data_IF_190204882509
#
_entry.id   IF_190204882509
#
_cell.length_a   1.000
_cell.length_b   1.000
_cell.length_c   1.000
_cell.angle_alpha   90.00
_cell.angle_beta   90.00
_cell.angle_gamma   90.00
#
_symmetry.space_group_name_H-M   'P 1'
#
loop_
_entity.id
_entity.type
_entity.pdbx_description
1 polymer ?
#
# COMPACT_ATOMS: atom_id res chain seq x y z
N UNK A 1 -9.79 24.77 -1.69
CA UNK A 1 -8.89 25.12 -0.23
C UNK A 1 -7.62 24.21 -0.32
N UNK A 2 -6.79 24.23 0.16
CA UNK A 2 -5.26 23.49 0.85
C UNK A 2 -5.58 22.22 1.66
N UNK A 3 -5.09 21.44 1.84
CA UNK A 3 -5.53 20.71 3.04
C UNK A 3 -4.87 20.90 4.48
N UNK A 4 -3.59 22.39 4.25
CA UNK A 4 -3.48 23.05 5.40
C UNK A 4 -4.86 24.35 5.72
N UNK A 5 -5.16 24.62 5.35
CA UNK A 5 -6.63 25.27 5.20
C UNK A 5 -8.14 24.48 5.61
N UNK A 6 -8.14 23.15 5.18
CA UNK A 6 -9.13 22.25 5.93
C UNK A 6 -8.86 21.78 6.83
N UNK A 7 -7.68 21.27 7.51
CA UNK A 7 -7.52 21.06 8.74
C UNK A 7 -7.40 22.10 9.45
N UNK A 8 -7.08 23.68 9.11
CA UNK A 8 -6.91 24.34 9.70
C UNK A 8 -8.55 24.84 10.67
N UNK A 9 -9.60 25.06 9.53
CA UNK A 9 -11.40 25.18 9.91
C UNK A 9 -11.92 23.86 10.40
N UNK A 10 -11.27 22.67 10.08
CA UNK A 10 -11.97 21.28 10.86
C UNK A 10 -11.52 21.61 12.18
N UNK A 11 -10.30 21.84 12.97
CA UNK A 11 -10.00 22.17 14.29
C UNK A 11 -10.60 23.18 14.94
N UNK A 12 -10.93 24.28 13.76
CA UNK A 12 -11.93 25.46 14.37
C UNK A 12 -13.45 25.26 14.59
N UNK A 13 -13.77 24.09 14.19
CA UNK A 13 -15.24 23.81 14.55
C UNK A 13 -15.73 23.14 13.18
N UNK A 14 -15.46 23.96 12.37
CA UNK A 14 -15.90 23.26 10.91
C UNK A 14 -16.02 21.88 10.20
N UNK A 15 -16.65 20.96 11.21
CA UNK A 15 -16.14 19.58 11.11
C UNK A 15 -16.24 18.68 9.75
N UNK A 16 -17.86 19.68 9.04
CA UNK A 16 -18.36 19.23 7.67
C UNK A 16 -17.15 18.99 6.42
N UNK A 17 -16.14 19.85 6.64
CA UNK A 17 -15.05 20.15 6.14
C UNK A 17 -14.39 18.64 5.77
N UNK A 18 -14.03 17.86 7.23
CA UNK A 18 -13.47 16.37 6.51
C UNK A 18 -14.24 15.56 5.48
N UNK A 19 -15.15 15.59 5.44
CA UNK A 19 -15.79 14.86 4.07
C UNK A 19 -15.04 15.28 2.76
N UNK A 20 -14.41 16.75 2.99
CA UNK A 20 -13.68 17.03 1.42
C UNK A 20 -12.35 16.50 1.67
N UNK A 21 -11.73 15.98 2.96
CA UNK A 21 -10.45 15.79 2.73
C UNK A 21 -10.46 14.13 2.64
N UNK A 22 -11.91 13.16 3.33
CA UNK A 22 -12.09 11.96 3.03
C UNK A 22 -11.77 11.62 1.40
N UNK A 23 -12.81 12.65 0.54
CA UNK A 23 -13.08 12.21 -0.42
C UNK A 23 -11.51 12.72 -1.56
N UNK A 24 -10.65 13.36 -1.40
CA UNK A 24 -9.51 13.43 -1.56
C UNK A 24 -8.32 12.13 -1.60
N UNK A 25 -8.67 11.67 -0.72
CA UNK A 25 -7.80 10.52 -0.04
C UNK A 25 -8.50 8.73 0.06
N UNK A 26 -9.34 9.01 0.04
CA UNK A 26 -10.46 7.56 0.26
C UNK A 26 -9.59 6.88 -0.77
N UNK A 27 -9.65 6.94 -2.26
CA UNK A 27 -9.18 6.11 -3.41
C UNK A 27 -8.02 5.69 -3.04
N UNK A 28 -6.83 7.01 -2.78
CA UNK A 28 -5.32 6.16 -2.94
C UNK A 28 -5.06 5.64 -1.51
N UNK A 29 -6.26 6.21 -0.17
CA UNK A 29 -5.70 4.96 0.91
C UNK A 29 -6.76 3.52 0.84
N UNK A 30 -7.64 3.29 0.08
CA UNK A 30 -8.23 2.24 -0.10
C UNK A 30 -7.25 1.32 -0.91
N UNK A 31 -6.83 1.44 -2.03
CA UNK A 31 -6.06 1.18 -2.80
C UNK A 31 -4.75 0.64 -2.16
N UNK A 32 -3.86 1.30 -1.31
CA UNK A 32 -3.02 1.24 -0.57
C UNK A 32 -3.37 -0.05 0.34
N UNK A 33 -4.36 0.50 1.27
CA UNK A 33 -4.57 -0.83 1.93
C UNK A 33 -5.23 -2.09 1.33
N UNK A 34 -5.68 -2.23 0.27
CA UNK A 34 -5.89 -3.22 -0.53
C UNK A 34 -4.91 -4.17 -0.95
N UNK A 35 -3.93 -3.08 -1.40
CA UNK A 35 -2.57 -4.00 -1.91
C UNK A 35 -1.69 -4.32 -0.84
N UNK A 36 -1.76 -3.90 0.13
CA UNK A 36 -1.32 -4.22 1.54
C UNK A 36 -1.43 -5.77 1.96
N UNK A 37 -3.15 -5.57 1.72
CA UNK A 37 -4.08 -7.04 2.44
C UNK A 37 -3.78 -8.30 1.71
N UNK A 38 -2.96 -8.34 0.15
CA UNK A 38 -3.01 -9.51 -0.45
C UNK A 38 -2.55 -9.75 -0.73
N UNK A 39 -1.08 -9.70 -0.04
CA UNK A 39 -0.71 -10.58 0.27
C UNK A 39 -1.00 -11.71 1.80
N UNK A 40 -2.33 -11.81 2.69
CA UNK A 40 -2.75 -12.08 3.42
C UNK A 40 -4.20 -12.69 2.71
N UNK A 41 -4.12 -12.57 1.80
CA UNK A 41 -5.84 -13.12 1.45
C UNK A 41 -7.11 -12.30 2.19
N UNK A 42 -6.86 -10.99 2.29
CA UNK A 42 -7.41 -10.09 3.39
C UNK A 42 -8.18 -9.29 2.84
N UNK A 43 -8.21 -9.21 1.51
CA UNK A 43 -8.66 -7.84 0.75
C UNK A 43 -9.98 -7.36 0.88
N UNK A 44 -10.93 -8.20 1.47
CA UNK A 44 -12.55 -7.72 1.64
C UNK A 44 -12.46 -7.23 2.62
N UNK A 45 -10.93 -7.17 3.49
CA UNK A 45 -11.39 -6.22 4.81
C UNK A 45 -11.10 -4.69 4.63
N UNK A 46 -10.60 -4.58 3.45
CA UNK A 46 -9.90 -3.15 2.89
C UNK A 46 -11.33 -2.00 3.08
N UNK A 47 -12.05 -1.78 2.44
CA UNK A 47 -13.29 -0.89 2.88
C UNK A 47 -12.97 -0.92 4.44
N UNK A 48 -12.87 -1.66 5.12
CA UNK A 48 -13.61 -1.73 7.15
C UNK A 48 -12.13 -0.71 7.07
N UNK A 49 -11.18 -1.40 7.16
CA UNK A 49 -9.73 -0.63 7.53
C UNK A 49 -9.50 0.93 6.71
N UNK A 50 -10.23 0.76 5.39
CA UNK A 50 -9.96 2.45 5.21
C UNK A 50 -11.15 3.45 6.12
N UNK A 51 -12.05 2.69 6.55
CA UNK A 51 -13.18 3.30 7.25
C UNK A 51 -12.58 3.42 8.33
N UNK A 52 -11.99 2.81 9.28
CA UNK A 52 -11.04 2.81 10.67
C UNK A 52 -9.99 4.03 10.57
N UNK A 53 -8.96 3.68 9.17
CA UNK A 53 -8.13 4.86 9.14
C UNK A 53 -8.84 6.16 9.51
N UNK A 54 -9.52 6.75 8.52
CA UNK A 54 -10.62 7.96 8.58
C UNK A 54 -10.78 8.35 9.62
N UNK A 55 -11.40 7.61 10.52
CA UNK A 55 -12.10 7.35 12.23
C UNK A 55 -11.06 7.97 12.84
N UNK A 56 -9.55 6.80 12.72
CA UNK A 56 -8.83 6.95 13.50
C UNK A 56 -7.98 8.72 13.22
N UNK A 57 -7.61 9.05 11.98
CA UNK A 57 -7.37 10.41 11.99
C UNK A 57 -7.78 11.67 12.13
N UNK A 58 -9.52 11.40 11.73
CA UNK A 58 -10.34 12.39 12.73
C UNK A 58 -9.93 12.36 14.08
N UNK A 59 -9.75 11.34 14.85
CA UNK A 59 -9.66 11.21 16.26
C UNK A 59 -8.48 11.90 16.85
N UNK A 60 -7.27 12.21 15.90
CA UNK A 60 -6.33 12.47 15.88
C UNK A 60 -5.66 14.06 15.54
N UNK A 61 -6.57 13.63 14.29
CA UNK A 61 -6.37 15.27 13.66
C UNK A 61 -6.00 16.44 14.84
N UNK A 62 -7.06 16.60 15.88
CA UNK A 62 -6.29 17.82 16.58
C UNK A 62 -4.85 17.67 17.23
N UNK A 63 -3.97 16.98 17.19
CA UNK A 63 -2.40 16.34 17.59
C UNK A 63 -1.51 16.73 16.00
N UNK A 64 -2.05 16.39 15.08
CA UNK A 64 -1.71 16.60 13.48
C UNK A 64 -0.80 17.85 13.76
N UNK A 65 0.23 18.44 13.56
CA UNK A 65 1.11 19.00 13.07
C UNK A 65 1.71 19.46 11.64
N UNK A 66 1.76 20.12 10.92
CA UNK A 66 2.39 20.39 9.85
C UNK A 66 3.99 19.81 9.18
N UNK A 67 4.10 20.91 10.61
CA UNK A 67 5.87 21.09 10.44
C UNK A 67 6.59 19.53 11.03
N UNK A 68 5.94 18.98 11.22
CA UNK A 68 5.76 17.33 11.39
C UNK A 68 5.88 16.82 9.64
N UNK A 69 5.19 16.50 9.38
CA UNK A 69 4.58 15.84 8.09
C UNK A 69 3.65 16.61 7.38
N UNK A 70 3.70 15.80 5.82
CA UNK A 70 2.59 16.23 4.83
C UNK A 70 1.13 15.71 5.58
N UNK A 71 -0.02 16.32 5.50
CA UNK A 71 -1.56 15.29 5.94
C UNK A 71 -1.77 13.57 4.91
N UNK A 72 -1.06 13.63 3.68
CA UNK A 72 -0.72 12.73 3.07
C UNK A 72 -0.21 11.76 3.65
N UNK A 73 1.35 12.15 4.24
CA UNK A 73 2.31 11.15 4.70
C UNK A 73 2.02 10.83 6.25
N UNK A 74 1.35 11.82 7.15
CA UNK A 74 0.56 11.34 7.88
C UNK A 74 -0.31 10.10 8.34
N UNK A 75 -1.53 10.95 6.79
CA UNK A 75 -2.63 9.40 7.38
C UNK A 75 -2.21 8.31 6.29
N UNK A 76 -1.50 8.00 5.15
CA UNK A 76 -0.51 6.92 5.29
C UNK A 76 0.65 6.17 6.53
N UNK A 77 0.62 6.58 7.24
CA UNK A 77 1.41 5.84 8.43
C UNK A 77 0.06 5.67 9.14
N UNK A 78 -1.04 6.21 9.68
CA UNK A 78 -2.15 5.53 10.08
C UNK A 78 -2.80 4.47 9.69
N UNK A 79 -2.81 4.60 8.21
CA UNK A 79 -3.17 3.28 6.79
C UNK A 79 -2.78 2.28 7.69
N UNK A 80 -0.87 2.12 7.09
CA UNK A 80 0.00 1.32 7.10
C UNK A 80 -0.61 0.64 8.47
N UNK A 81 -0.49 1.35 9.59
CA UNK A 81 -0.38 0.80 11.41
C UNK A 81 -1.76 0.32 11.01
N UNK A 82 -2.71 0.23 11.27
CA UNK A 82 -4.62 -0.12 11.29
C UNK A 82 -4.19 -1.09 10.55
N UNK A 83 -3.09 -1.76 9.07
CA UNK A 83 -3.41 -3.09 8.08
C UNK A 83 -2.07 -3.57 8.80
N UNK A 84 -1.25 -3.09 9.54
CA UNK A 84 -0.40 -4.36 10.15
C UNK A 84 -0.57 -4.50 11.90
N UNK A 85 -1.41 -4.24 12.15
CA UNK A 85 -2.26 -4.12 13.32
C UNK A 85 -3.38 -5.64 13.36
N UNK A 86 -3.77 -5.30 12.19
CA UNK A 86 -5.10 -6.50 11.69
C UNK A 86 -4.30 -7.67 10.84
N UNK A 87 -3.55 -7.77 10.26
CA UNK A 87 -2.21 -8.89 10.06
C UNK A 87 -1.99 -9.39 11.19
N UNK A 88 -1.66 -8.82 12.18
CA UNK A 88 -0.88 -9.33 13.68
C UNK A 88 -1.80 -10.31 14.24
N UNK A 89 -3.23 -9.87 14.23
CA UNK A 89 -4.64 -10.03 14.78
C UNK A 89 -5.05 -11.37 14.34
N UNK A 90 -4.94 -11.65 12.89
CA UNK A 90 -5.27 -12.57 11.96
C UNK A 90 -4.12 -13.33 12.41
N UNK A 91 -2.80 -13.28 11.78
CA UNK A 91 -1.73 -14.38 12.14
C UNK A 91 -2.01 -14.60 13.68
N UNK A 92 -2.12 -14.38 14.81
CA UNK A 92 -2.74 -14.82 16.62
C UNK A 92 -3.47 -15.86 16.16
N UNK A 93 -4.65 -15.55 15.57
CA UNK A 93 -5.97 -16.04 15.43
C UNK A 93 -5.48 -17.33 14.57
N UNK A 94 -5.02 -17.32 13.84
CA UNK A 94 -4.12 -18.44 13.20
C UNK A 94 -3.27 -19.23 13.58
N UNK A 95 -2.97 -19.11 14.67
CA UNK A 95 -2.03 -19.77 15.34
C UNK A 95 -2.90 -20.50 16.26
N UNK A 96 -3.83 -19.60 17.02
CA UNK A 96 -4.50 -20.55 17.83
C UNK A 96 -5.80 -21.56 17.34
N UNK A 97 -5.84 -21.75 15.67
CA UNK A 97 -6.53 -22.21 15.10
C UNK A 97 -5.94 -23.47 14.19
N UNK A 98 -5.25 -24.25 14.98
CA UNK A 98 -4.74 -25.89 14.04
C UNK A 98 -5.95 -26.06 13.79
N UNK A 99 -5.68 -26.27 12.54
CA UNK A 99 -6.70 -27.12 11.49
C UNK A 99 -7.93 -26.29 10.95
N UNK A 100 -7.63 -25.77 9.92
CA UNK A 100 -9.05 -25.43 8.51
C UNK A 100 -8.69 -24.92 7.46
N UNK A 101 -8.71 -25.77 6.30
CA UNK A 101 -8.33 -25.75 4.89
C UNK A 101 -8.47 -24.34 4.47
N UNK A 102 -7.92 -23.31 3.77
CA UNK A 102 -8.09 -22.80 2.88
C UNK A 102 -8.43 -23.10 1.71
N UNK A 103 -10.08 -22.17 1.71
CA UNK A 103 -11.11 -22.79 0.43
C UNK A 103 -9.86 -21.55 -0.77
N UNK A 104 -9.39 -21.85 -1.65
CA UNK A 104 -9.48 -21.38 -2.59
C UNK A 104 -10.53 -20.16 -3.39
N UNK A 105 -10.49 -18.82 -3.51
CA UNK A 105 -10.89 -18.10 -4.34
C UNK A 105 -10.91 -18.05 -5.46
N UNK A 106 -11.44 -18.81 -6.31
CA UNK A 106 -11.16 -18.82 -7.71
C UNK A 106 -11.65 -17.39 -8.93
N UNK A 107 -10.66 -16.80 -9.15
CA UNK A 107 -11.26 -15.15 -9.87
C UNK A 107 -11.88 -16.16 -11.19
N UNK A 108 -13.36 -14.89 -11.64
CA UNK A 108 -14.14 -15.37 -12.82
C UNK A 108 -13.15 -14.73 -14.40
N UNK A 109 -13.32 -15.76 -15.22
CA UNK A 109 -13.42 -15.59 -16.83
C UNK A 109 -12.64 -14.36 -17.51
N UNK A 110 -11.87 -15.17 -18.57
CA UNK A 110 -11.25 -14.49 -19.43
C UNK A 110 -12.03 -14.18 -20.72
N UNK A 111 -11.64 -12.85 -21.26
CA UNK A 111 -12.22 -12.90 -22.79
C UNK A 111 -10.66 -12.94 -23.73
N UNK A 112 -10.55 -12.05 -24.89
CA UNK A 112 -9.70 -13.31 -25.96
C UNK A 112 -8.36 -13.17 -25.36
N UNK A 113 -7.36 -14.07 -25.90
CA UNK A 113 -6.07 -14.32 -25.89
C UNK A 113 -5.41 -13.62 -25.19
N UNK A 114 -5.30 -12.43 -25.92
CA UNK A 114 -4.12 -11.39 -25.42
C UNK A 114 -4.84 -10.63 -24.15
N UNK A 115 -5.86 -10.65 -23.35
CA UNK A 115 -6.31 -9.96 -22.46
C UNK A 115 -6.06 -11.04 -21.73
N UNK A 116 -6.13 -12.22 -21.51
CA UNK A 116 -5.39 -13.92 -20.86
C UNK A 116 -4.02 -13.59 -20.37
N UNK A 117 -3.49 -13.47 -21.94
CA UNK A 117 -2.33 -13.07 -21.48
C UNK A 117 -1.53 -12.14 -20.45
N UNK A 118 -2.19 -11.25 -20.95
CA UNK A 118 -1.91 -9.74 -19.98
C UNK A 118 -2.12 -9.88 -18.38
N UNK A 119 -3.19 -10.24 -18.21
CA UNK A 119 -4.32 -11.13 -17.31
C UNK A 119 -3.09 -11.60 -16.24
N UNK A 120 -2.35 -12.88 -17.22
CA UNK A 120 -1.76 -13.79 -16.70
C UNK A 120 -0.52 -13.16 -15.94
N UNK A 121 0.27 -12.75 -16.77
CA UNK A 121 1.34 -11.39 -16.68
C UNK A 121 1.32 -10.44 -15.43
N UNK A 122 -0.13 -9.71 -15.21
CA UNK A 122 -0.13 -9.49 -14.33
C UNK A 122 -0.39 -9.89 -13.04
N UNK A 123 -0.90 -10.72 -13.01
CA UNK A 123 -1.03 -12.06 -11.81
C UNK A 123 0.27 -12.59 -11.35
N UNK A 124 1.32 -12.80 -11.82
CA UNK A 124 2.40 -13.64 -11.57
C UNK A 124 3.18 -11.89 -10.64
N UNK A 125 2.85 -11.03 -11.10
CA UNK A 125 3.81 -9.47 -10.88
C UNK A 125 3.45 -9.54 -9.43
N UNK A 126 1.77 -9.65 -9.53
CA UNK A 126 1.34 -9.34 -8.02
C UNK A 126 1.94 -10.16 -7.13
N UNK A 127 1.59 -11.53 -7.28
CA UNK A 127 2.27 -12.58 -6.57
C UNK A 127 3.63 -12.11 -5.86
N UNK A 128 4.25 -12.14 -7.32
CA UNK A 128 6.14 -11.44 -7.05
C UNK A 128 5.81 -10.64 -5.55
N UNK A 129 5.12 -9.51 -5.63
CA UNK A 129 5.22 -7.85 -4.58
C UNK A 129 4.17 -8.78 -3.86
N UNK A 130 3.62 -9.47 -3.28
CA UNK A 130 2.89 -10.13 -2.63
C UNK A 130 3.47 -11.47 -1.86
N UNK A 131 4.78 -11.72 -2.11
CA UNK A 131 5.78 -12.63 -1.47
C UNK A 131 7.19 -11.81 -1.00
N UNK A 132 7.45 -10.44 -1.16
CA UNK A 132 7.88 -9.49 -0.62
C UNK A 132 7.27 -9.62 1.03
N UNK A 133 8.78 -9.39 1.86
CA UNK A 133 8.77 -8.80 3.50
C UNK A 133 8.34 -7.56 3.41
N UNK A 134 7.49 -7.59 4.70
CA UNK A 134 6.45 -6.62 4.42
C UNK A 134 6.87 -4.89 4.57
N UNK A 135 8.33 -4.62 5.01
CA UNK A 135 8.91 -3.12 4.51
C UNK A 135 9.17 -3.46 2.88
N UNK A 136 9.55 -4.03 2.37
CA UNK A 136 10.10 -4.14 1.04
C UNK A 136 8.72 -3.72 0.55
N UNK A 137 7.71 -4.88 0.44
CA UNK A 137 5.90 -4.81 -0.35
C UNK A 137 5.71 -2.88 0.28
N UNK A 138 5.42 -3.05 1.35
CA UNK A 138 5.47 -1.22 1.31
C UNK A 138 6.19 -0.53 1.11
N UNK A 139 7.34 -0.48 0.80
CA UNK A 139 8.35 0.50 0.18
C UNK A 139 8.18 0.46 -1.36
N UNK A 140 7.63 -0.70 -1.86
CA UNK A 140 7.56 -0.16 -3.28
C UNK A 140 6.07 -0.71 -4.44
N UNK A 141 5.31 -0.37 -2.96
CA UNK A 141 3.98 -0.23 -3.19
C UNK A 141 3.73 1.39 -3.36
N UNK A 142 4.34 2.19 -1.71
CA UNK A 142 4.35 3.85 -1.94
C UNK A 142 4.80 4.39 -2.96
N UNK A 143 5.98 3.53 -3.29
CA UNK A 143 6.87 3.53 -4.42
C UNK A 143 5.93 3.94 -5.63
N UNK A 144 5.45 2.91 -6.53
CA UNK A 144 5.04 2.39 -7.41
C UNK A 144 3.75 2.59 -8.10
N UNK A 145 2.94 2.89 -6.81
CA UNK A 145 0.99 3.14 -7.16
C UNK A 145 1.05 4.40 -6.68
N UNK A 146 1.71 5.01 -5.60
CA UNK A 146 1.21 6.32 -4.77
C UNK A 146 2.53 7.23 -5.25
N UNK A 147 3.41 7.00 -5.65
CA UNK A 147 4.08 7.85 -6.61
C UNK A 147 4.96 8.98 -5.50
N UNK A 148 4.91 8.21 -3.81
CA UNK A 148 5.63 9.11 -3.42
C UNK A 148 7.28 9.03 -3.14
N UNK A 149 7.82 10.50 -2.61
CA UNK A 149 9.10 10.68 -2.65
C UNK A 149 9.96 9.63 -1.37
N UNK A 150 11.12 9.49 -1.47
CA UNK A 150 11.94 8.48 -0.63
C UNK A 150 12.03 9.02 0.38
N UNK A 151 11.40 10.44 0.90
CA UNK A 151 11.53 11.38 2.24
C UNK A 151 10.02 10.56 3.21
N UNK A 152 9.30 11.04 2.06
CA UNK A 152 7.65 10.76 2.42
C UNK A 152 7.54 9.04 2.87
N UNK A 153 8.50 8.02 2.16
CA UNK A 153 8.10 6.93 2.29
C UNK A 153 9.16 6.35 3.91
N UNK A 154 10.40 7.19 3.94
CA UNK A 154 11.45 7.51 5.21
C UNK A 154 9.91 7.46 5.95
N UNK A 155 9.41 8.77 6.13
CA UNK A 155 8.73 9.49 7.04
C UNK A 155 7.41 7.93 7.22
N UNK A 156 6.81 7.32 6.55
CA UNK A 156 5.60 6.41 6.58
C UNK A 156 5.98 5.06 7.22
N UNK A 157 7.34 4.64 6.72
CA UNK A 157 7.90 3.39 7.29
C UNK A 157 8.81 3.74 8.94
N UNK A 158 9.22 4.96 8.69
CA UNK A 158 10.09 5.01 10.55
C UNK A 158 11.41 4.78 9.74
N UNK A 159 12.07 5.03 9.04
CA UNK A 159 13.22 4.37 8.25
C UNK A 159 14.01 5.49 7.87
N UNK A 160 15.41 6.02 7.69
CA UNK A 160 16.24 6.81 7.07
C UNK A 160 15.95 6.23 5.38
N UNK A 161 15.81 7.80 4.73
CA UNK A 161 16.10 7.45 3.29
C UNK A 161 17.16 6.27 2.59
N UNK A 162 18.42 6.02 3.55
CA UNK A 162 18.91 5.35 2.66
C UNK A 162 18.65 3.78 3.30
N UNK A 163 17.77 3.93 3.88
CA UNK A 163 17.39 2.32 4.48
C UNK A 163 16.34 2.43 3.41
N UNK A 164 15.23 3.20 3.42
CA UNK A 164 14.56 3.25 1.85
C UNK A 164 15.24 2.71 0.57
N UNK A 165 16.16 3.30 -0.05
CA UNK A 165 16.63 2.80 -0.70
C UNK A 165 17.09 1.73 -1.36
N UNK A 166 17.75 1.46 0.15
CA UNK A 166 17.88 -0.08 0.11
C UNK A 166 17.21 -1.01 0.22
N UNK A 167 15.76 -0.89 0.90
CA UNK A 167 14.09 -1.74 0.78
C UNK A 167 14.10 -1.96 -0.78
N UNK A 168 14.00 -0.85 -1.31
CA UNK A 168 13.13 -0.56 -2.79
C UNK A 168 14.26 -1.52 -3.62
N UNK A 169 15.39 -1.28 -3.77
CA UNK A 169 16.39 -1.82 -4.37
C UNK A 169 17.02 -3.61 -4.04
N UNK A 170 16.40 -4.01 -2.65
CA UNK A 170 15.88 -5.38 -2.30
C UNK A 170 14.52 -5.94 -2.93
N UNK A 171 13.60 -5.25 -3.34
CA UNK A 171 12.27 -5.32 -3.00
C UNK A 171 12.64 -5.47 -4.82
N UNK A 172 13.00 -5.32 -5.75
CA UNK A 172 13.27 -4.67 -7.16
C UNK A 172 13.86 -5.86 -7.67
N UNK A 173 14.72 -6.28 -6.93
CA UNK A 173 15.83 -7.60 -7.25
C UNK A 173 14.81 -8.80 -7.05
N UNK A 174 14.41 -8.63 -5.59
CA UNK A 174 13.46 -9.97 -5.43
C UNK A 174 12.61 -10.53 -6.48
N UNK A 175 11.52 -9.54 -6.99
CA UNK A 175 10.69 -9.80 -7.56
C UNK A 175 10.65 -9.79 -9.39
N UNK A 176 11.80 -9.17 -9.80
CA UNK A 176 12.97 -9.47 -10.74
C UNK A 176 13.21 -11.09 -10.88
N UNK A 177 13.91 -11.82 -10.17
CA UNK A 177 14.12 -13.37 -10.05
C UNK A 177 12.85 -13.91 -9.56
N UNK A 178 11.95 -13.83 -9.21
CA UNK A 178 10.57 -14.63 -9.12
C UNK A 178 9.89 -14.59 -10.62
N UNK A 179 9.91 -13.08 -11.56
CA UNK A 179 9.50 -13.63 -12.39
C UNK A 179 10.46 -13.76 -13.82
N UNK A 180 11.83 -13.76 -13.31
CA UNK A 180 12.63 -14.27 -14.84
C UNK A 180 12.48 -15.55 -15.10
N UNK A 181 11.69 -16.84 -14.84
CA UNK A 181 11.21 -18.10 -15.23
C UNK A 181 10.33 -17.64 -15.92
N UNK A 182 9.47 -17.06 -15.96
CA UNK A 182 8.48 -16.38 -16.96
C UNK A 182 8.67 -15.76 -17.75
N UNK A 183 9.41 -14.77 -17.80
CA UNK A 183 9.58 -13.79 -18.68
C UNK A 183 11.22 -13.58 -19.59
N UNK A 184 11.86 -14.83 -19.32
CA UNK A 184 12.90 -15.27 -19.96
C UNK A 184 13.86 -13.77 -19.62
N UNK A 185 15.14 -13.40 -20.70
CA UNK A 185 16.33 -12.54 -21.54
C UNK A 185 14.98 -10.94 -21.85
N UNK A 186 13.79 -11.22 -22.05
CA UNK A 186 13.13 -10.00 -21.92
C UNK A 186 13.10 -9.14 -20.90
N UNK A 187 13.01 -9.23 -19.54
CA UNK A 187 13.00 -8.83 -18.33
C UNK A 187 14.65 -7.74 -18.47
N UNK A 188 15.08 -7.28 -19.70
CA UNK A 188 15.97 -6.84 -20.24
C UNK A 188 16.35 -5.25 -19.14
N UNK A 189 17.38 -4.66 -19.14
CA UNK A 189 17.82 -3.77 -17.63
C UNK A 189 17.42 -2.43 -17.96
N UNK A 190 16.55 -2.32 -19.47
CA UNK A 190 16.53 -0.85 -20.09
C UNK A 190 14.66 -0.73 -19.41
N UNK A 191 13.35 -1.35 -19.15
CA UNK A 191 12.12 -1.06 -18.51
C UNK A 191 12.52 -0.80 -17.09
N UNK A 192 13.67 -1.18 -16.35
CA UNK A 192 13.82 -0.92 -15.04
C UNK A 192 14.76 0.58 -15.40
N UNK A 193 15.63 0.93 -15.76
CA UNK A 193 16.13 2.49 -16.19
C UNK A 193 15.44 3.48 -16.58
N UNK A 194 14.04 3.24 -17.57
CA UNK A 194 13.16 4.44 -17.00
C UNK A 194 12.78 5.21 -16.18
N UNK A 195 12.73 4.03 -14.93
CA UNK A 195 11.95 4.90 -13.94
C UNK A 195 13.03 5.63 -13.02
N UNK A 196 14.70 5.45 -13.53
CA UNK A 196 15.39 6.22 -12.44
C UNK A 196 16.02 7.87 -13.37
N UNK A 197 14.92 8.16 -14.39
CA UNK A 197 14.84 9.88 -14.69
C UNK A 197 13.73 10.30 -14.70
N UNK A 198 12.73 10.23 -13.25
CA UNK A 198 12.20 11.63 -13.65
C UNK A 198 11.22 11.61 -12.08
#
# INVERSE_FOLDING_TARGET
MTDSQLIREIKDGNIELYSELMSRYQRKILSFIFHMLKSAKLELLAEDLCSETFYKAYRSLHSFREVDASFSTWLYTIARNTVLSELRKQKAANLSLDESGIVPVTAPDAGPEQLVLRNERMAMVREAINNLPEKQRSALILREYDQMDYQEIASILGQTVSSVKSLLFRARASVKVQLEPYFGEALGVEEFEGMKTR
#
